data_IF_246129031154
#
_entry.id   IF_246129031154
#
_cell.length_a   1.000
_cell.length_b   1.000
_cell.length_c   1.000
_cell.angle_alpha   90.00
_cell.angle_beta   90.00
_cell.angle_gamma   90.00
#
_symmetry.space_group_name_H-M   'P 1'
#
loop_
_entity.id
_entity.type
_entity.pdbx_description
1 polymer ?
#
# COMPACT_ATOMS: atom_id res chain seq x y z
N UNK A 1 -32.16 2.48 7.98
CA UNK A 1 -31.48 3.47 8.79
C UNK A 1 -30.46 2.84 9.93
N UNK A 2 -29.44 3.34 10.30
CA UNK A 2 -28.53 2.28 11.48
C UNK A 2 -28.92 2.76 12.97
N UNK A 3 -28.86 1.44 13.67
CA UNK A 3 -29.34 1.58 15.27
C UNK A 3 -27.86 2.61 15.69
N UNK A 4 -27.93 3.79 16.46
CA UNK A 4 -27.28 4.68 17.21
C UNK A 4 -26.00 3.70 18.17
N UNK A 5 -26.73 2.54 18.68
CA UNK A 5 -25.39 1.96 18.98
C UNK A 5 -24.53 1.24 18.59
N UNK A 6 -24.60 0.99 16.98
CA UNK A 6 -24.15 0.38 15.72
C UNK A 6 -22.84 1.59 15.70
N UNK A 7 -23.19 2.59 15.94
CA UNK A 7 -22.79 3.84 15.32
C UNK A 7 -21.34 4.05 16.37
N UNK A 8 -20.05 3.85 16.02
CA UNK A 8 -18.93 4.65 16.96
C UNK A 8 -18.32 5.37 16.44
N UNK A 9 -17.83 6.44 16.89
CA UNK A 9 -17.27 7.89 16.80
C UNK A 9 -15.33 7.89 17.71
N UNK A 10 -14.54 7.10 16.65
CA UNK A 10 -13.33 7.34 16.72
C UNK A 10 -12.27 8.15 17.11
N UNK A 11 -13.04 9.52 17.00
CA UNK A 11 -12.56 10.71 17.46
C UNK A 11 -12.71 10.61 19.29
N UNK A 12 -13.64 9.99 19.78
CA UNK A 12 -14.12 9.90 21.07
C UNK A 12 -14.30 8.32 21.97
N UNK A 13 -14.01 7.62 21.26
CA UNK A 13 -13.68 6.26 21.48
C UNK A 13 -12.99 5.10 21.10
N UNK A 14 -12.46 4.16 21.89
CA UNK A 14 -11.55 3.51 21.25
C UNK A 14 -11.89 2.12 20.21
N UNK A 15 -11.52 2.44 19.16
CA UNK A 15 -12.44 0.84 18.46
C UNK A 15 -12.14 -0.17 18.96
N UNK A 16 -11.60 -0.75 19.68
CA UNK A 16 -11.71 -1.70 20.77
C UNK A 16 -13.12 -2.36 21.44
N UNK A 17 -13.79 -1.00 22.22
CA UNK A 17 -14.71 -1.08 22.73
C UNK A 17 -16.34 -1.15 22.09
N UNK A 18 -15.97 -0.78 20.84
CA UNK A 18 -17.21 -1.01 20.03
C UNK A 18 -16.88 -2.58 19.24
N UNK A 19 -15.73 -2.62 19.02
CA UNK A 19 -15.85 -4.41 18.35
C UNK A 19 -16.22 -5.27 19.24
N UNK A 20 -15.36 -5.37 20.64
CA UNK A 20 -16.02 -6.14 21.82
C UNK A 20 -17.26 -6.18 22.20
N UNK A 21 -17.99 -5.02 21.78
CA UNK A 21 -20.07 -4.93 22.05
C UNK A 21 -20.46 -5.89 21.20
N UNK A 22 -19.62 -6.00 19.73
CA UNK A 22 -20.49 -7.32 18.96
C UNK A 22 -19.64 -8.56 18.54
N UNK A 23 -18.35 -8.77 19.30
CA UNK A 23 -17.81 -9.63 19.25
C UNK A 23 -18.25 -11.17 19.41
N UNK A 24 -19.30 -11.17 19.82
CA UNK A 24 -20.37 -12.52 19.41
C UNK A 24 -21.71 -12.56 18.96
N UNK A 25 -21.52 -11.42 17.88
CA UNK A 25 -22.92 -11.37 16.74
C UNK A 25 -22.26 -11.58 15.62
N UNK A 26 -22.73 -12.80 15.22
CA UNK A 26 -22.76 -13.50 13.94
C UNK A 26 -22.92 -12.76 12.91
N UNK A 27 -22.22 -13.16 11.63
CA UNK A 27 -23.01 -12.35 10.28
C UNK A 27 -22.90 -11.00 10.10
N UNK A 28 -21.91 -10.21 11.12
CA UNK A 28 -21.61 -9.02 11.23
C UNK A 28 -20.47 -8.35 10.00
N UNK A 29 -21.33 -7.36 9.24
CA UNK A 29 -19.92 -6.85 8.84
C UNK A 29 -19.34 -4.95 9.33
N UNK A 30 -18.36 -5.03 9.19
CA UNK A 30 -17.82 -3.59 9.95
C UNK A 30 -17.94 -2.51 8.68
N UNK A 31 -18.29 -1.25 8.67
CA UNK A 31 -18.04 -0.33 7.73
C UNK A 31 -16.97 1.04 8.98
N UNK A 32 -16.06 0.84 7.83
CA UNK A 32 -14.75 1.55 8.76
C UNK A 32 -15.01 2.98 7.75
N UNK A 33 -15.51 4.01 8.02
CA UNK A 33 -15.30 5.23 7.61
C UNK A 33 -14.25 6.37 7.80
N UNK A 34 -13.35 6.52 7.05
CA UNK A 34 -12.09 7.08 7.55
C UNK A 34 -10.70 6.72 6.50
N UNK A 35 -9.50 7.08 6.40
CA UNK A 35 -8.26 7.31 5.80
C UNK A 35 -7.27 5.68 6.45
N UNK A 36 -6.71 5.25 5.49
CA UNK A 36 -5.78 4.55 5.07
C UNK A 36 -5.61 4.01 7.13
N UNK A 37 -4.94 5.43 7.78
CA UNK A 37 -5.06 4.59 9.17
C UNK A 37 -5.85 4.50 9.97
N UNK A 38 -6.74 4.96 9.93
CA UNK A 38 -8.24 4.46 10.36
C UNK A 38 -8.76 3.31 10.43
N UNK A 39 -8.52 2.71 9.03
CA UNK A 39 -8.73 1.37 8.79
C UNK A 39 -7.80 0.34 9.29
N UNK A 40 -6.30 0.74 9.08
CA UNK A 40 -5.24 0.29 10.25
C UNK A 40 -5.14 0.34 11.66
N UNK A 41 -5.92 1.32 12.47
CA UNK A 41 -6.04 1.48 13.78
C UNK A 41 -7.52 0.70 13.53
N UNK A 42 -8.57 -0.08 13.37
CA UNK A 42 -9.29 -0.57 13.26
C UNK A 42 -8.89 -2.07 13.51
N UNK A 43 -8.20 -1.82 12.20
CA UNK A 43 -7.50 -3.53 12.11
C UNK A 43 -6.58 -4.20 13.05
N UNK A 44 -5.78 -3.15 14.39
CA UNK A 44 -4.89 -3.44 14.62
C UNK A 44 -5.86 -3.47 16.59
N UNK A 45 -7.04 -2.92 16.40
CA UNK A 45 -8.08 -3.19 17.49
C UNK A 45 -8.63 -5.00 17.60
N UNK A 46 -8.81 -4.90 15.57
CA UNK A 46 -10.00 -6.22 15.91
C UNK A 46 -8.75 -7.36 16.20
N UNK A 47 -7.35 -7.53 16.07
CA UNK A 47 -5.80 -8.42 16.28
C UNK A 47 -6.40 -8.79 17.92
N UNK A 48 -6.83 -7.55 18.75
CA UNK A 48 -6.53 -7.74 20.31
C UNK A 48 -7.66 -8.75 20.59
N UNK A 49 -8.64 -9.11 19.97
CA UNK A 49 -9.82 -9.87 19.74
C UNK A 49 -9.77 -11.33 19.80
N UNK A 50 -9.71 -11.98 20.67
CA UNK A 50 -10.19 -13.55 20.60
C UNK A 50 -11.33 -13.82 19.56
N UNK A 51 -11.50 -14.13 19.05
CA UNK A 51 -12.19 -15.04 17.84
C UNK A 51 -11.98 -16.46 18.40
N UNK A 52 -13.48 -17.76 18.59
CA UNK A 52 -13.20 -18.60 18.93
C UNK A 52 -12.97 -19.09 17.85
N UNK A 53 -13.48 -18.74 16.45
CA UNK A 53 -13.26 -19.51 14.86
C UNK A 53 -12.47 -18.67 14.29
N UNK A 54 -11.48 -18.15 13.13
CA UNK A 54 -11.16 -17.50 11.91
C UNK A 54 -12.16 -16.74 11.46
N UNK A 55 -13.65 -17.63 11.25
CA UNK A 55 -14.24 -17.25 10.15
C UNK A 55 -15.15 -16.11 11.12
N UNK A 56 -14.95 -16.10 12.42
CA UNK A 56 -15.93 -15.49 12.92
C UNK A 56 -15.58 -14.02 13.12
N UNK A 57 -14.22 -13.75 12.51
CA UNK A 57 -14.26 -12.42 12.36
C UNK A 57 -14.77 -11.63 11.22
N UNK A 58 -15.59 -10.43 11.45
CA UNK A 58 -15.88 -10.08 10.89
C UNK A 58 -15.39 -9.22 9.45
N UNK A 59 -15.63 -8.95 8.19
CA UNK A 59 -15.06 -8.10 7.26
C UNK A 59 -15.11 -6.92 7.56
N UNK A 60 -13.86 -6.24 6.73
CA UNK A 60 -14.18 -4.64 6.85
C UNK A 60 -14.49 -4.34 5.45
N UNK A 61 -15.38 -3.53 5.09
CA UNK A 61 -16.17 -2.34 4.14
C UNK A 61 -15.66 -0.91 4.52
N UNK A 62 -15.29 -0.67 3.51
CA UNK A 62 -14.47 1.26 3.51
C UNK A 62 -15.32 2.43 2.97
N UNK A 63 -15.74 3.55 4.08
CA UNK A 63 -16.34 4.61 3.22
C UNK A 63 -14.95 5.10 3.52
N UNK A 64 -14.41 5.58 2.29
CA UNK A 64 -13.28 6.83 1.89
C UNK A 64 -13.38 8.06 2.28
N UNK A 65 -13.29 8.56 3.57
CA UNK A 65 -13.28 10.05 4.06
C UNK A 65 -11.75 10.56 4.10
N UNK A 66 -10.49 9.69 4.05
CA UNK A 66 -9.35 10.22 4.15
C UNK A 66 -9.00 11.20 2.34
N UNK A 67 -7.50 11.57 2.72
CA UNK A 67 -6.96 12.19 1.25
C UNK A 67 -6.47 10.84 0.07
N UNK A 68 -5.60 10.17 0.82
CA UNK A 68 -5.23 9.05 0.40
C UNK A 68 -6.09 7.95 -0.42
N UNK A 69 -6.72 7.38 0.94
CA UNK A 69 -7.43 6.57 0.19
C UNK A 69 -6.79 4.95 -0.41
N UNK A 70 -5.63 4.58 -0.21
CA UNK A 70 -4.79 3.79 -0.86
C UNK A 70 -6.00 2.57 -0.90
N UNK A 71 -6.15 1.71 0.57
CA UNK A 71 -6.74 0.49 0.86
C UNK A 71 -8.04 0.42 0.17
N UNK A 72 -8.76 1.56 0.46
CA UNK A 72 -10.33 1.94 -0.51
C UNK A 72 -10.07 1.63 -1.62
N UNK A 73 -9.53 2.17 -2.79
CA UNK A 73 -8.99 2.31 -3.92
C UNK A 73 -8.70 1.16 -4.59
N UNK A 74 -7.45 -0.04 -3.90
CA UNK A 74 -7.49 -1.29 -4.11
C UNK A 74 -8.39 -2.10 -4.12
N UNK A 75 -9.01 -1.95 -2.91
CA UNK A 75 -10.24 -2.74 -2.75
C UNK A 75 -11.45 -2.38 -3.45
N UNK A 76 -11.00 -1.23 -3.99
CA UNK A 76 -12.36 -0.85 -5.00
C UNK A 76 -13.91 -0.03 -4.12
N UNK A 77 -13.81 0.33 -3.26
CA UNK A 77 -14.14 0.99 -2.72
C UNK A 77 -14.21 2.44 -3.08
N UNK A 78 -13.17 3.19 -3.59
CA UNK A 78 -12.83 4.25 -4.16
C UNK A 78 -12.36 5.19 -4.27
N UNK A 79 -11.87 6.48 -4.05
CA UNK A 79 -11.51 7.26 -3.77
C UNK A 79 -11.33 8.46 -2.80
N UNK A 80 -12.69 8.11 -2.44
CA UNK A 80 -13.27 9.34 -1.52
C UNK A 80 -15.09 9.42 -1.77
N UNK A 81 -15.56 9.68 -0.31
CA UNK A 81 -16.65 9.95 -0.38
C UNK A 81 -17.04 11.35 -1.20
N UNK A 82 -18.81 11.01 -1.56
CA UNK A 82 -18.74 11.97 -2.65
C UNK A 82 -20.64 12.21 -2.20
N UNK A 83 -21.16 12.27 -0.95
CA UNK A 83 -22.33 12.56 -0.60
C UNK A 83 -23.21 11.86 -0.84
N UNK A 84 -22.79 9.89 -1.16
CA UNK A 84 -23.62 9.02 -1.83
C UNK A 84 -24.60 8.20 -0.63
N UNK A 85 -25.83 8.15 -0.84
CA UNK A 85 -26.78 7.58 -0.59
C UNK A 85 -26.00 6.45 0.86
N UNK A 86 -26.66 6.28 1.64
CA UNK A 86 -25.87 5.46 3.16
C UNK A 86 -27.01 3.97 2.19
N UNK A 87 -28.04 4.51 2.16
CA UNK A 87 -29.08 2.84 1.32
C UNK A 87 -28.00 2.50 0.76
N UNK A 88 -27.50 3.07 -0.70
CA UNK A 88 -27.10 2.72 -1.45
C UNK A 88 -25.27 2.44 -1.48
N UNK A 89 -24.73 2.70 -0.25
CA UNK A 89 -23.70 2.27 0.34
C UNK A 89 -24.13 0.63 1.15
N UNK A 90 -24.65 0.75 2.06
CA UNK A 90 -24.98 -0.33 2.62
C UNK A 90 -25.67 -1.64 1.62
N UNK A 91 -26.32 -1.49 0.45
CA UNK A 91 -26.60 -2.21 -0.29
C UNK A 91 -25.56 -2.37 -1.19
N UNK A 92 -24.31 -1.82 -1.56
CA UNK A 92 -22.67 -2.45 -2.39
C UNK A 92 -21.94 -3.12 -0.96
N UNK A 93 -22.32 -2.91 0.25
CA UNK A 93 -21.72 -3.84 1.33
C UNK A 93 -22.29 -5.43 1.07
N UNK A 94 -23.50 -5.48 1.34
CA UNK A 94 -24.72 -6.52 0.91
C UNK A 94 -24.38 -7.49 -0.10
N UNK A 95 -23.61 -6.68 -1.18
CA UNK A 95 -23.47 -7.60 -2.71
C UNK A 95 -22.35 -7.38 -2.86
N UNK A 96 -21.38 -7.05 -1.49
CA UNK A 96 -19.83 -7.24 -2.29
C UNK A 96 -19.16 -8.37 -1.81
N UNK A 97 -17.82 -8.97 -2.51
CA UNK A 97 -16.84 -10.19 -2.02
C UNK A 97 -16.24 -9.67 -1.37
N UNK A 98 -15.60 -10.37 -0.31
CA UNK A 98 -14.83 -10.49 0.58
C UNK A 98 -13.36 -11.29 -0.06
N UNK A 99 -12.10 -9.89 0.02
CA UNK A 99 -10.95 -10.07 -0.07
C UNK A 99 -10.05 -10.33 0.90
N UNK A 100 -8.71 -11.47 0.98
CA UNK A 100 -8.29 -11.17 1.31
C UNK A 100 -6.74 -10.20 2.06
N UNK A 101 -6.28 -9.85 2.94
CA UNK A 101 -5.44 -8.79 2.92
C UNK A 101 -4.18 -9.36 3.79
N UNK A 102 -3.47 -9.87 3.18
CA UNK A 102 -1.73 -9.56 4.49
C UNK A 102 -1.54 -8.07 5.10
N UNK A 103 -1.04 -8.82 5.86
CA UNK A 103 -0.34 -7.80 7.23
C UNK A 103 0.42 -8.19 7.91
N UNK A 104 1.90 -7.27 7.25
CA UNK A 104 3.45 -7.74 7.72
C UNK A 104 3.77 -7.09 8.75
N UNK A 105 4.23 -7.57 9.30
CA UNK A 105 5.18 -7.18 10.49
C UNK A 105 6.50 -6.52 10.26
N UNK A 106 6.87 -5.34 10.53
CA UNK A 106 7.81 -5.20 10.62
C UNK A 106 9.08 -5.05 11.98
N UNK A 107 10.26 -5.63 12.27
CA UNK A 107 10.95 -5.68 13.18
C UNK A 107 11.67 -4.45 12.72
N UNK A 108 12.04 -3.09 13.38
CA UNK A 108 12.95 -2.12 13.63
C UNK A 108 13.91 -2.05 14.59
N UNK A 109 15.34 -2.14 14.39
CA UNK A 109 16.23 -2.54 15.30
C UNK A 109 17.66 -1.37 14.47
N UNK A 110 17.59 -0.79 15.82
CA UNK A 110 18.98 0.62 15.68
C UNK A 110 20.33 -0.25 16.27
N UNK A 111 21.37 -0.27 15.47
CA UNK A 111 22.38 -0.62 15.34
C UNK A 111 23.33 -0.11 16.55
N UNK A 112 23.00 0.89 16.84
CA UNK A 112 23.98 1.74 18.20
C UNK A 112 22.80 2.16 19.07
N UNK A 113 23.45 1.78 20.43
CA UNK A 113 23.09 2.93 21.45
C UNK A 113 23.88 4.48 20.94
N UNK A 114 23.36 5.11 20.22
CA UNK A 114 23.70 6.74 19.82
C UNK A 114 22.37 7.30 20.89
N UNK A 115 22.95 7.72 22.11
CA UNK A 115 21.93 8.46 22.95
C UNK A 115 21.28 9.38 22.26
N UNK A 116 21.09 9.87 21.18
CA UNK A 116 20.28 10.61 20.67
C UNK A 116 19.30 9.79 20.91
N UNK A 117 17.91 10.12 21.70
CA UNK A 117 16.66 9.59 21.53
C UNK A 117 15.52 9.63 20.39
N UNK A 118 15.71 8.19 19.75
CA UNK A 118 14.63 8.04 18.47
C UNK A 118 13.62 8.01 18.83
N UNK A 119 12.71 8.66 17.83
CA UNK A 119 11.47 8.50 18.18
C UNK A 119 10.95 6.98 18.30
N UNK A 120 10.08 6.64 19.27
CA UNK A 120 9.71 4.93 19.24
C UNK A 120 9.19 4.92 18.02
N UNK A 121 9.58 3.33 17.49
CA UNK A 121 8.63 2.94 15.94
C UNK A 121 7.22 3.32 16.23
N UNK A 122 7.08 3.97 15.25
CA UNK A 122 5.23 4.29 15.28
C UNK A 122 4.11 3.00 14.96
N UNK A 123 4.53 1.76 14.25
CA UNK A 123 3.93 1.10 14.36
C UNK A 123 4.80 -0.39 13.74
N UNK A 124 4.51 -1.61 14.19
CA UNK A 124 4.69 -2.81 13.70
C UNK A 124 4.23 -3.55 12.76
N UNK A 125 3.12 -3.09 12.11
CA UNK A 125 2.55 -3.77 11.11
C UNK A 125 2.28 -2.41 10.40
N UNK A 126 2.56 -3.27 8.72
CA UNK A 126 2.55 -2.42 7.27
C UNK A 126 1.13 -3.06 7.26
N UNK A 127 0.23 -2.11 6.49
CA UNK A 127 -1.29 -3.01 5.61
C UNK A 127 -0.88 -2.42 4.33
N UNK A 128 -0.12 -1.60 3.70
CA UNK A 128 -0.47 -0.79 2.52
C UNK A 128 1.08 -0.66 2.38
N UNK A 129 2.29 -0.18 2.60
CA UNK A 129 3.69 0.02 1.88
C UNK A 129 4.32 0.61 3.40
N UNK A 130 5.53 0.34 3.33
CA UNK A 130 6.69 0.97 3.89
C UNK A 130 7.55 1.73 3.05
N UNK A 131 8.47 2.71 2.93
CA UNK A 131 9.55 3.27 2.21
C UNK A 131 10.45 4.33 3.08
N UNK A 132 11.90 4.19 2.17
CA UNK A 132 12.60 5.00 2.85
C UNK A 132 13.07 5.42 1.55
N UNK A 133 14.10 6.85 2.37
CA UNK A 133 14.34 7.74 0.79
C UNK A 133 13.62 9.19 0.45
N UNK A 134 13.88 9.18 -0.65
CA UNK A 134 12.66 10.68 -0.85
C UNK A 134 11.33 10.45 -0.52
N UNK A 135 11.03 9.65 -0.78
CA UNK A 135 9.57 9.23 -0.37
C UNK A 135 9.09 9.33 1.28
N UNK A 136 9.98 8.88 1.54
CA UNK A 136 9.91 9.11 3.07
C UNK A 136 10.06 10.34 3.47
N UNK A 137 10.82 10.83 3.42
CA UNK A 137 11.51 12.75 3.59
C UNK A 137 10.08 13.39 2.98
N UNK A 138 9.34 13.27 1.97
CA UNK A 138 8.10 14.04 1.52
C UNK A 138 7.06 13.66 2.14
N UNK A 139 6.74 12.44 2.45
CA UNK A 139 5.85 12.32 3.36
C UNK A 139 6.13 12.50 5.17
N UNK A 140 7.29 12.61 5.52
CA UNK A 140 7.71 13.12 6.96
C UNK A 140 7.79 14.53 6.95
N UNK A 141 8.11 15.47 5.77
CA UNK A 141 7.80 16.90 6.06
C UNK A 141 6.15 17.04 5.65
N UNK A 142 5.20 16.74 5.06
CA UNK A 142 4.13 16.41 4.74
C UNK A 142 3.52 16.73 6.14
N UNK A 143 3.59 15.11 6.79
CA UNK A 143 3.12 15.27 8.32
C UNK A 143 3.75 16.40 9.27
N UNK A 144 5.33 16.67 8.88
CA UNK A 144 5.71 18.00 9.91
C UNK A 144 4.43 19.24 9.75
N UNK A 145 4.57 19.78 8.60
CA UNK A 145 3.49 20.71 8.13
C UNK A 145 2.01 20.83 8.36
N UNK A 146 1.27 19.49 8.11
CA UNK A 146 0.37 19.12 9.32
C UNK A 146 -0.24 19.48 10.40
N UNK A 147 1.02 18.87 11.22
CA UNK A 147 1.37 19.30 12.14
C UNK A 147 0.79 20.87 12.76
N UNK A 148 1.73 21.39 12.22
CA UNK A 148 2.55 22.63 12.72
C UNK A 148 1.31 23.93 12.21
N UNK A 149 0.42 23.59 11.11
CA UNK A 149 -0.62 24.04 10.38
C UNK A 149 -1.98 23.38 9.63
N UNK A 150 -2.92 22.84 10.59
CA UNK A 150 -3.73 21.88 10.46
C UNK A 150 -5.17 22.50 9.88
N UNK A 151 -5.16 23.84 9.84
CA UNK A 151 -6.07 24.48 9.48
C UNK A 151 -5.58 24.58 7.60
N UNK A 152 -4.71 24.86 7.15
CA UNK A 152 -4.22 24.40 6.11
C UNK A 152 -4.23 22.93 5.03
N UNK A 153 -4.73 22.28 5.73
CA UNK A 153 -5.03 20.83 5.71
C UNK A 153 -6.03 20.01 5.84
N UNK A 154 -6.91 20.99 5.62
CA UNK A 154 -8.06 20.45 5.91
C UNK A 154 -9.38 20.06 4.59
N UNK A 155 -8.54 20.22 3.12
CA UNK A 155 -8.91 19.40 2.01
C UNK A 155 -8.50 18.29 1.84
N UNK A 156 -9.09 17.43 0.92
CA UNK A 156 -7.74 16.34 0.33
C UNK A 156 -7.44 17.22 -1.22
N UNK A 157 -8.59 18.15 -1.82
CA UNK A 157 -7.46 19.00 -2.70
C UNK A 157 -5.98 19.95 -2.38
N UNK A 158 -6.36 20.20 -1.26
CA UNK A 158 -5.30 21.33 -0.84
C UNK A 158 -4.21 20.43 -0.43
N UNK A 159 -4.74 19.04 0.30
CA UNK A 159 -3.48 17.95 0.86
C UNK A 159 -2.92 17.60 0.08
N UNK A 160 -3.53 17.24 -1.39
CA UNK A 160 -2.99 16.89 -2.81
C UNK A 160 -1.98 17.89 -3.85
N UNK A 161 -2.12 19.11 -3.03
CA UNK A 161 -1.38 20.16 -3.45
C UNK A 161 -0.25 20.14 -2.84
N UNK A 162 -0.32 20.26 -1.61
CA UNK A 162 0.87 20.40 -0.39
C UNK A 162 2.33 19.38 -0.90
N UNK A 163 1.30 18.09 -1.27
CA UNK A 163 1.80 16.91 -1.26
C UNK A 163 3.43 16.91 -2.60
N UNK A 164 2.60 17.29 -3.41
CA UNK A 164 3.19 18.05 -4.73
C UNK A 164 4.22 18.75 -4.87
N UNK A 165 3.56 19.75 -4.29
CA UNK A 165 4.94 21.00 -3.78
C UNK A 165 5.89 20.41 -2.90
N UNK A 166 5.86 19.65 -1.96
CA UNK A 166 6.96 19.00 -1.58
C UNK A 166 7.47 17.95 -2.00
N UNK A 167 7.14 17.09 -3.38
CA UNK A 167 7.75 16.23 -4.18
C UNK A 167 8.68 17.13 -4.58
N UNK A 168 8.13 18.22 -5.48
CA UNK A 168 8.87 18.99 -6.06
C UNK A 168 10.24 19.68 -5.51
N UNK A 169 9.88 20.18 -4.20
CA UNK A 169 10.83 20.85 -3.68
C UNK A 169 12.23 19.57 -3.08
N UNK A 170 11.59 18.53 -3.07
CA UNK A 170 12.75 17.40 -2.66
C UNK A 170 13.23 17.32 -4.18
N UNK A 171 12.50 16.79 -4.99
CA UNK A 171 13.41 16.89 -6.27
C UNK A 171 14.51 18.25 -6.54
N UNK A 172 14.25 19.23 -6.68
CA UNK A 172 15.41 20.10 -6.58
C UNK A 172 16.13 20.00 -5.72
N UNK A 173 15.95 20.23 -4.65
CA UNK A 173 17.23 19.41 -2.80
C UNK A 173 18.03 18.14 -3.31
N UNK A 174 17.49 17.14 -3.69
CA UNK A 174 17.76 15.98 -4.11
C UNK A 174 18.43 15.50 -2.62
N UNK A 175 17.71 15.31 -1.73
CA UNK A 175 18.42 14.97 -0.31
C UNK A 175 18.69 13.61 -0.12
N UNK A 176 17.86 12.73 -0.80
CA UNK A 176 18.68 11.47 -0.83
C UNK A 176 19.16 10.62 -2.18
N UNK A 177 19.95 11.71 -2.66
CA UNK A 177 20.74 11.33 -4.32
C UNK A 177 21.48 10.03 -3.23
N UNK A 178 21.48 8.76 -4.36
CA UNK A 178 22.88 7.66 -4.44
C UNK A 178 22.39 7.02 -3.33
N UNK A 179 21.19 7.14 -2.80
CA UNK A 179 20.42 6.14 -1.70
C UNK A 179 21.12 4.56 -1.55
N UNK A 180 20.84 3.91 -2.77
CA UNK A 180 21.17 2.51 -3.08
C UNK A 180 22.45 2.21 -3.25
N UNK A 181 23.82 3.37 -2.63
CA UNK A 181 25.27 2.67 -2.38
C UNK A 181 25.37 2.87 -0.79
N UNK A 182 23.88 3.40 0.29
CA UNK A 182 24.01 3.15 1.65
C UNK A 182 23.25 1.80 2.09
N UNK A 183 22.20 1.24 1.09
CA UNK A 183 21.24 0.37 1.61
C UNK A 183 21.49 -1.04 1.11
N UNK A 184 21.57 -2.07 1.91
CA UNK A 184 21.78 -3.25 1.55
C UNK A 184 20.32 -4.05 1.58
N UNK A 185 19.63 -4.90 0.68
CA UNK A 185 18.52 -5.22 0.86
C UNK A 185 18.43 -6.72 0.53
N UNK A 186 18.33 -7.44 1.32
CA UNK A 186 17.91 -8.98 1.17
C UNK A 186 16.42 -9.92 1.37
N UNK A 187 15.96 -10.19 0.16
CA UNK A 187 14.66 -10.99 -0.13
C UNK A 187 15.11 -12.43 -0.06
N UNK A 188 13.73 -13.13 0.41
CA UNK A 188 14.11 -14.60 0.27
C UNK A 188 15.36 -15.18 0.62
N UNK A 189 16.21 -14.38 1.57
CA UNK A 189 17.66 -15.23 1.46
C UNK A 189 18.71 -14.14 0.32
N UNK A 190 17.88 -14.05 -0.24
CA UNK A 190 19.05 -13.33 -2.04
C UNK A 190 19.37 -11.99 -1.87
N UNK A 191 20.22 -11.24 -1.71
CA UNK A 191 20.72 -9.81 -1.69
C UNK A 191 20.71 -9.31 -2.81
N UNK A 192 19.95 -8.28 -3.10
CA UNK A 192 19.92 -7.03 -4.40
C UNK A 192 21.32 -6.54 -4.46
N UNK A 193 21.20 -6.67 -5.94
CA UNK A 193 22.43 -5.86 -6.54
C UNK A 193 21.86 -4.66 -7.16
N UNK A 194 21.60 -3.85 -6.37
CA UNK A 194 21.45 -2.33 -6.39
C UNK A 194 21.95 -1.40 -7.37
N UNK A 195 23.68 -1.95 -7.77
CA UNK A 195 24.42 -1.21 -8.39
C UNK A 195 24.23 -1.28 -9.58
N UNK A 196 22.77 -2.15 -10.37
CA UNK A 196 22.87 -2.22 -11.30
C UNK A 196 21.84 -1.42 -12.10
N UNK A 197 21.95 -0.61 -12.68
CA UNK A 197 20.56 0.17 -12.77
C UNK A 197 20.77 2.01 -12.64
N UNK A 198 19.70 2.70 -12.87
CA UNK A 198 19.65 3.65 -12.42
C UNK A 198 19.85 4.29 -11.12
N UNK A 199 20.65 4.95 -10.58
CA UNK A 199 20.76 5.41 -8.82
C UNK A 199 19.31 5.99 -8.86
N UNK A 200 18.94 4.88 -7.51
CA UNK A 200 18.15 5.51 -6.68
C UNK A 200 17.82 6.33 -5.18
N UNK A 201 17.12 6.95 -5.05
CA UNK A 201 16.81 8.11 -3.96
C UNK A 201 15.81 7.63 -3.21
N UNK A 202 14.88 6.40 -3.77
CA UNK A 202 14.27 5.56 -2.71
C UNK A 202 14.19 4.25 -2.59
N UNK A 203 13.50 3.43 -1.72
CA UNK A 203 13.05 2.33 -1.74
C UNK A 203 11.56 2.34 -1.20
N UNK A 204 10.72 1.56 -2.04
CA UNK A 204 9.03 1.14 -1.24
C UNK A 204 9.24 -0.02 -1.41
N UNK A 205 8.38 -0.75 -0.31
CA UNK A 205 8.02 -2.31 -0.20
C UNK A 205 6.52 -2.03 0.35
N UNK A 206 6.01 -2.64 -0.85
CA UNK A 206 4.67 -2.59 -0.83
C UNK A 206 3.69 -3.95 -0.83
N UNK A 207 2.88 -3.76 -0.11
CA UNK A 207 2.06 -4.89 0.08
C UNK A 207 0.32 -4.72 -0.59
N UNK A 208 0.75 -3.79 -1.07
CA UNK A 208 -0.98 -3.18 -2.33
C UNK A 208 -0.97 -2.17 -3.25
N UNK A 209 -1.00 -2.64 -4.39
CA UNK A 209 -0.99 -2.68 -5.87
C UNK A 209 -1.77 -0.78 -5.83
N UNK A 210 -1.83 -0.28 -4.89
CA UNK A 210 -1.90 1.31 -4.57
C UNK A 210 -1.07 2.09 -3.84
N UNK A 211 -0.93 3.31 -4.30
CA UNK A 211 0.55 3.91 -3.28
C UNK A 211 -0.33 5.33 -4.11
N UNK A 212 0.07 6.84 -3.06
CA UNK A 212 0.24 7.81 -3.44
C UNK A 212 -1.32 8.24 -3.89
N UNK A 213 -2.19 7.64 -3.20
CA UNK A 213 -3.81 8.49 -3.64
C UNK A 213 -4.09 7.61 -4.77
N UNK A 214 -3.71 6.37 -5.08
CA UNK A 214 -4.49 5.70 -5.66
C UNK A 214 -3.21 5.02 -7.43
N UNK A 215 -2.12 5.60 -6.96
CA UNK A 215 -1.52 5.44 -7.96
C UNK A 215 -1.19 3.84 -8.25
N UNK A 216 -1.20 3.35 -9.43
CA UNK A 216 -0.55 2.10 -9.86
C UNK A 216 0.60 1.96 -10.46
N UNK A 217 1.45 1.51 -10.28
CA UNK A 217 2.80 1.34 -10.20
C UNK A 217 3.21 0.52 -11.63
N UNK A 218 2.02 -0.30 -11.84
CA UNK A 218 2.02 -1.73 -12.76
C UNK A 218 1.51 -1.09 -14.35
N UNK A 219 0.71 0.01 -13.97
CA UNK A 219 0.48 0.62 -15.84
C UNK A 219 -0.66 0.33 -15.78
N UNK A 220 -1.58 -0.52 -14.46
CA UNK A 220 -3.11 -1.16 -14.98
C UNK A 220 -3.80 -0.58 -15.74
N UNK A 221 -3.76 0.66 -16.40
CA UNK A 221 -4.45 1.36 -17.37
C UNK A 221 -4.35 0.87 -18.76
N UNK A 222 -2.72 0.73 -18.45
CA UNK A 222 -2.24 0.10 -20.32
C UNK A 222 -2.43 -1.29 -20.93
N UNK A 223 -2.57 -1.92 -19.30
CA UNK A 223 -3.15 -3.41 -19.54
C UNK A 223 -4.32 -3.65 -19.88
N UNK A 224 -5.05 -2.52 -19.34
CA UNK A 224 -6.73 -2.10 -19.37
C UNK A 224 -7.22 -2.25 -20.73
N UNK A 225 -6.35 -1.05 -21.38
CA UNK A 225 -6.24 -0.50 -22.53
C UNK A 225 -5.66 -1.81 -23.85
N UNK A 226 -4.82 -2.36 -23.74
CA UNK A 226 -4.61 -3.57 -24.32
C UNK A 226 -4.85 -4.33 -24.14
N UNK A 227 -5.91 -4.71 -23.34
CA UNK A 227 -6.92 -5.99 -23.25
C UNK A 227 -8.68 -5.49 -23.74
N UNK A 228 -8.72 -4.09 -23.55
CA UNK A 228 -9.77 -3.55 -24.56
C UNK A 228 -9.78 -3.47 -26.01
N UNK A 229 -8.43 -3.24 -26.29
CA UNK A 229 -8.43 -3.06 -27.79
C UNK A 229 -8.18 -4.59 -28.29
N UNK A 230 -7.51 -5.59 -28.01
CA UNK A 230 -7.23 -7.02 -28.48
C UNK A 230 -8.72 -7.86 -27.53
N UNK A 231 -9.70 -7.45 -26.75
CA UNK A 231 -10.86 -8.35 -26.93
C UNK A 231 -11.82 -8.08 -28.04
N UNK A 232 -11.56 -6.97 -28.82
CA UNK A 232 -11.92 -7.12 -29.99
C UNK A 232 -11.39 -8.48 -31.06
N UNK A 233 -10.87 -9.07 -30.94
CA UNK A 233 -10.21 -10.76 -31.70
C UNK A 233 -10.35 -11.94 -30.72
N UNK A 234 -11.14 -12.56 -30.91
CA UNK A 234 -11.54 -13.92 -30.15
C UNK A 234 -10.59 -14.75 -29.92
N UNK A 235 -10.18 -14.88 -28.77
CA UNK A 235 -9.76 -16.37 -28.35
C UNK A 235 -8.60 -16.24 -26.85
N UNK A 236 -9.52 -15.98 -25.66
CA UNK A 236 -8.73 -15.55 -24.73
C UNK A 236 -8.37 -16.70 -23.68
N UNK A 237 -8.97 -17.89 -24.29
CA UNK A 237 -9.09 -19.31 -23.24
C UNK A 237 -7.53 -19.77 -23.44
N UNK A 238 -6.95 -20.38 -24.72
CA UNK A 238 -5.66 -20.52 -24.83
C UNK A 238 -4.42 -20.36 -24.19
N UNK A 239 -4.71 -18.77 -24.17
CA UNK A 239 -3.40 -18.26 -23.58
C UNK A 239 -3.09 -18.48 -22.08
N UNK A 240 -4.14 -18.20 -21.21
CA UNK A 240 -4.30 -18.80 -19.79
C UNK A 240 -3.80 -20.64 -19.61
N UNK A 241 -3.78 -21.11 -20.40
CA UNK A 241 -3.74 -22.52 -20.07
C UNK A 241 -2.05 -22.95 -20.35
N UNK A 242 -1.14 -21.96 -21.16
CA UNK A 242 -0.12 -22.32 -21.36
C UNK A 242 0.92 -21.76 -19.87
N UNK A 243 0.62 -20.73 -19.29
CA UNK A 243 1.41 -19.89 -18.30
C UNK A 243 1.12 -21.26 -16.82
N UNK A 244 0.64 -22.77 -16.86
CA UNK A 244 0.40 -23.27 -15.83
C UNK A 244 1.53 -24.34 -15.49
N UNK A 245 2.49 -25.04 -16.50
CA UNK A 245 3.42 -25.39 -15.78
C UNK A 245 4.73 -24.92 -15.64
N UNK A 246 5.26 -25.58 -14.63
CA UNK A 246 6.43 -25.36 -13.88
C UNK A 246 7.79 -26.26 -14.35
N UNK A 247 8.70 -26.22 -14.58
CA UNK A 247 9.70 -26.96 -15.10
C UNK A 247 11.21 -26.55 -13.96
N UNK A 248 11.10 -26.96 -13.87
CA UNK A 248 12.63 -27.48 -12.74
C UNK A 248 13.98 -26.35 -13.67
N UNK A 249 14.50 -25.88 -12.46
CA UNK A 249 16.44 -25.53 -12.06
C UNK A 249 17.41 -25.79 -12.96
N UNK A 250 17.57 -24.50 -13.49
CA UNK A 250 19.08 -24.44 -13.59
C UNK A 250 19.52 -23.17 -13.65
N UNK A 251 21.08 -23.17 -13.45
CA UNK A 251 21.30 -21.19 -12.90
C UNK A 251 20.97 -20.19 -13.99
N UNK A 252 21.03 -18.98 -13.30
CA UNK A 252 20.07 -18.19 -13.94
C UNK A 252 20.97 -16.53 -14.57
N UNK A 253 21.47 -16.59 -15.50
CA UNK A 253 22.02 -15.60 -15.22
C UNK A 253 21.13 -13.90 -15.48
N UNK A 254 21.95 -12.72 -15.34
CA UNK A 254 21.31 -11.44 -14.43
C UNK A 254 20.01 -10.93 -15.78
N UNK A 255 19.90 -11.34 -17.15
CA UNK A 255 19.01 -10.81 -17.65
C UNK A 255 17.77 -11.45 -17.70
N UNK A 256 17.78 -13.16 -17.10
CA UNK A 256 16.81 -13.67 -17.19
C UNK A 256 15.98 -13.46 -16.11
N UNK A 257 16.52 -12.85 -14.98
CA UNK A 257 16.01 -12.19 -13.73
C UNK A 257 15.03 -10.83 -13.93
N UNK A 258 15.27 -9.87 -14.36
CA UNK A 258 14.94 -9.10 -14.95
C UNK A 258 13.23 -9.12 -16.44
N UNK A 259 13.65 -10.25 -17.00
CA UNK A 259 12.37 -11.13 -17.68
C UNK A 259 11.13 -11.58 -16.98
N UNK A 260 11.80 -11.99 -16.30
CA UNK A 260 10.93 -12.38 -14.58
C UNK A 260 9.74 -11.54 -13.87
N UNK A 261 10.59 -10.42 -13.39
CA UNK A 261 9.61 -9.81 -13.25
C UNK A 261 8.31 -8.47 -13.52
N UNK A 262 8.83 -8.69 -14.91
CA UNK A 262 7.81 -7.98 -15.38
C UNK A 262 6.63 -8.59 -15.65
N UNK A 263 6.82 -9.99 -15.55
CA UNK A 263 5.66 -10.85 -15.66
C UNK A 263 4.78 -11.14 -14.47
N UNK A 264 5.66 -10.57 -13.49
CA UNK A 264 5.12 -10.75 -11.85
C UNK A 264 3.54 -9.78 -11.84
N UNK A 265 2.41 -10.58 -10.70
CA UNK A 265 1.53 -9.77 -10.91
C UNK A 265 1.30 -9.02 -9.52
N UNK A 266 0.80 -8.36 -8.75
CA UNK A 266 0.86 -8.10 -7.12
C UNK A 266 -0.52 -8.08 -7.30
N UNK A 267 -0.77 -8.94 -6.20
CA UNK A 267 -1.83 -9.29 -5.39
C UNK A 267 -1.96 -8.68 -3.74
N UNK A 268 -3.09 -8.13 -3.42
CA UNK A 268 -3.57 -7.95 -2.11
C UNK A 268 -3.03 -8.88 -0.81
N UNK A 269 -3.40 -10.24 -1.42
CA UNK A 269 -3.48 -11.40 -0.75
C UNK A 269 -2.72 -12.22 -0.69
N UNK A 270 -1.48 -12.51 -1.75
CA UNK A 270 -0.64 -13.56 -2.10
C UNK A 270 0.17 -14.32 -1.65
N UNK A 271 0.47 -13.18 -0.54
CA UNK A 271 1.95 -13.45 0.64
C UNK A 271 3.35 -13.24 0.25
N UNK A 272 2.63 -12.12 -1.00
CA UNK A 272 4.26 -11.40 -1.44
C UNK A 272 4.44 -9.68 -0.93
N UNK A 273 5.65 -9.57 -1.53
CA UNK A 273 5.79 -7.88 -1.01
C UNK A 273 6.26 -7.82 -2.36
N UNK A 274 6.21 -6.75 -2.89
CA UNK A 274 7.14 -5.61 -3.76
C UNK A 274 8.42 -4.74 -3.11
N UNK A 275 9.05 -5.02 -3.95
CA UNK A 275 10.27 -4.53 -3.66
C UNK A 275 10.56 -3.43 -5.04
N UNK A 276 10.23 -1.95 -4.67
CA UNK A 276 9.93 -1.01 -5.94
C UNK A 276 11.31 0.14 -5.69
N UNK A 277 12.15 0.29 -6.67
CA UNK A 277 13.56 1.29 -6.63
C UNK A 277 12.61 2.38 -7.10
N UNK A 278 12.69 3.65 -6.16
CA UNK A 278 12.63 4.99 -6.57
C UNK A 278 13.74 5.64 -7.04
N UNK A 279 13.71 6.16 -8.29
CA UNK A 279 15.00 6.78 -9.03
C UNK A 279 14.65 8.66 -8.53
N UNK A 280 13.81 8.66 -8.25
CA UNK A 280 13.23 10.29 -7.78
C UNK A 280 11.83 10.86 -7.35
N UNK A 281 11.65 11.91 -7.04
CA UNK A 281 10.46 12.10 -6.72
C UNK A 281 9.50 12.35 -8.37
N UNK A 282 10.14 13.16 -9.17
CA UNK A 282 10.21 13.14 -10.32
C UNK A 282 9.63 11.93 -11.49
N UNK A 283 10.10 10.95 -10.87
CA UNK A 283 9.78 9.60 -11.54
C UNK A 283 9.01 9.04 -11.36
N UNK A 284 8.43 9.05 -10.31
CA UNK A 284 7.22 9.25 -9.59
C UNK A 284 6.08 9.32 -9.76
N UNK A 285 6.01 11.23 -10.12
CA UNK A 285 4.97 11.51 -10.81
C UNK A 285 5.30 11.60 -12.68
N UNK A 286 5.85 10.98 -13.11
CA UNK A 286 5.91 10.85 -14.43
C UNK A 286 5.19 8.94 -14.53
N UNK A 287 5.40 8.36 -13.40
CA UNK A 287 4.70 7.31 -13.58
C UNK A 287 3.14 7.31 -13.05
N UNK A 288 2.74 8.10 -12.43
CA UNK A 288 1.52 8.32 -11.79
C UNK A 288 1.21 9.39 -13.54
N UNK A 289 1.42 10.06 -14.08
CA UNK A 289 0.74 10.45 -15.20
C UNK A 289 0.96 9.87 -16.49
N UNK A 290 0.91 8.83 -16.22
CA UNK A 290 1.22 7.55 -17.35
C UNK A 290 1.92 8.10 -18.20
N UNK A 291 3.44 9.18 -17.99
CA UNK A 291 4.23 9.44 -18.55
C UNK A 291 5.57 8.34 -18.89
N UNK A 292 5.78 7.38 -17.97
CA UNK A 292 6.28 5.89 -18.16
C UNK A 292 5.70 4.78 -17.54
N UNK A 293 6.56 3.89 -18.56
CA UNK A 293 5.61 2.47 -18.49
C UNK A 293 5.33 1.56 -16.75
N UNK A 294 6.27 1.82 -16.38
CA UNK A 294 5.98 1.52 -14.84
C UNK A 294 7.17 1.82 -13.86
N UNK A 295 6.71 1.74 -12.38
CA UNK A 295 7.60 1.38 -11.09
C UNK A 295 8.90 0.43 -11.95
N UNK A 296 9.70 0.95 -11.34
CA UNK A 296 11.45 -0.09 -11.54
C UNK A 296 11.15 -1.33 -9.74
N UNK A 297 10.58 -2.39 -10.17
CA UNK A 297 10.20 -3.66 -9.42
C UNK A 297 11.52 -4.08 -9.51
N UNK A 298 12.33 -4.31 -8.25
CA UNK A 298 13.84 -4.79 -7.43
C UNK A 298 13.56 -5.86 -7.40
N UNK A 299 12.91 -6.28 -6.42
CA UNK A 299 11.57 -7.85 -6.74
C UNK A 299 10.66 -8.10 -5.73
N UNK A 300 10.26 -9.59 -5.59
CA UNK A 300 8.77 -10.00 -5.30
C UNK A 300 9.41 -10.82 -4.97
N UNK A 301 9.06 -11.08 -3.28
CA UNK A 301 9.92 -12.15 -2.03
C UNK A 301 8.53 -12.08 -1.02
N UNK A 302 8.05 -13.35 -0.17
CA UNK A 302 7.85 -13.62 0.90
C UNK A 302 8.33 -12.93 2.11
N UNK A 303 9.55 -12.24 2.20
CA UNK A 303 10.31 -11.82 3.50
C UNK A 303 11.26 -10.76 2.99
N UNK A 304 11.45 -9.86 3.77
CA UNK A 304 12.74 -8.89 3.23
C UNK A 304 13.18 -9.27 4.84
N UNK A 305 14.13 -10.02 4.72
CA UNK A 305 15.56 -10.08 5.88
C UNK A 305 15.92 -9.05 6.46
N UNK A 306 16.79 -8.46 5.70
CA UNK A 306 17.67 -7.34 5.81
C UNK A 306 17.72 -6.30 5.35
N UNK A 307 16.77 -5.01 6.20
CA UNK A 307 17.50 -3.50 5.48
C UNK A 307 18.08 -2.68 5.77
N UNK A 308 19.30 -2.96 5.54
CA UNK A 308 20.43 -1.73 6.48
C UNK A 308 20.48 -0.34 5.89
N UNK A 309 20.90 0.33 6.55
CA UNK A 309 20.91 1.68 6.04
C UNK A 309 21.50 3.06 6.92
#
# INVERSE_FOLDING_TARGET
MLNPRQVFNLATTNPLDGLQMFSKVVDTNILCCGGDGTIGWVMDAMDKIEYDMPEQRPPIAILPLGTGNDMARCLRWGGGYQNEDLLKILQKIEHSTIAMLDRWHLDITTVDDLEEKSDPVPATIMNNYFSIGVDASIAHRFHQMREKYPERFNSRVKNKFFYFEFATSETLQATCKHLHEFIEITCDNIGLDLSNGSPLEGIAILNIPSIYGGSDLWGGESLKKMIRKRSRNRDFSSFISLFGKSRSRKSVSSSSHRLNLDACIQDIGDGLLEIVGIESAMYVGQVKAGLRDSGRRLAQCKEVLRCDF
#
